data_IF_799169072664
#
_entry.id   IF_799169072664
#
_cell.length_a   1.000
_cell.length_b   1.000
_cell.length_c   1.000
_cell.angle_alpha   90.00
_cell.angle_beta   90.00
_cell.angle_gamma   90.00
#
_symmetry.space_group_name_H-M   'P 1'
#
loop_
_entity.id
_entity.type
_entity.pdbx_description
1 polymer ?
#
# COMPACT_ATOMS: atom_id res chain seq x y z
N UNK A 1 -9.57 -6.55 -23.58
CA UNK A 1 -9.11 -6.94 -22.67
C UNK A 1 -9.00 -5.33 -21.94
N UNK A 2 -9.46 -5.70 -20.86
CA UNK A 2 -10.02 -4.50 -19.74
C UNK A 2 -8.48 -4.37 -19.33
N UNK A 3 -8.28 -2.87 -18.55
CA UNK A 3 -7.25 -2.41 -17.73
C UNK A 3 -7.93 -2.33 -17.09
N UNK A 4 -6.49 -2.19 -15.77
CA UNK A 4 -7.15 -2.32 -14.73
C UNK A 4 -5.81 -1.36 -13.71
N UNK A 5 -6.51 0.15 -13.92
CA UNK A 5 -4.98 0.72 -12.94
C UNK A 5 -4.96 0.54 -11.45
N UNK A 6 -4.54 0.39 -10.90
CA UNK A 6 -3.74 0.35 -9.27
C UNK A 6 -2.63 1.43 -8.78
N UNK A 7 -3.15 1.84 -7.63
CA UNK A 7 -1.85 2.51 -6.65
C UNK A 7 -1.93 1.97 -5.90
N UNK A 8 -0.38 2.51 -5.13
CA UNK A 8 0.14 2.52 -4.23
C UNK A 8 0.63 3.27 -3.24
N UNK A 9 0.24 3.79 -2.06
CA UNK A 9 0.80 4.68 -1.47
C UNK A 9 0.80 4.70 0.15
N UNK A 10 1.83 4.38 0.60
CA UNK A 10 1.98 4.76 2.28
C UNK A 10 2.05 6.40 2.49
N UNK A 11 0.81 6.47 3.51
CA UNK A 11 0.41 7.70 4.00
C UNK A 11 0.87 8.45 5.03
N UNK A 12 1.77 8.18 5.43
CA UNK A 12 2.27 8.06 6.54
C UNK A 12 1.22 9.03 7.95
N UNK A 13 0.72 7.62 7.99
CA UNK A 13 -0.51 7.69 9.01
C UNK A 13 -1.11 9.16 8.63
N UNK A 14 -1.17 9.89 7.60
CA UNK A 14 -2.43 11.20 7.41
C UNK A 14 -1.86 12.16 8.16
N UNK A 15 -0.70 12.16 8.79
CA UNK A 15 -0.21 13.52 9.53
C UNK A 15 1.46 13.78 9.17
N UNK A 16 2.00 14.96 9.06
CA UNK A 16 3.13 15.15 8.59
C UNK A 16 3.58 16.27 9.44
N UNK A 17 5.29 16.40 9.54
CA UNK A 17 6.16 16.67 10.74
C UNK A 17 6.07 16.21 12.08
N UNK A 18 6.85 16.93 12.72
CA UNK A 18 7.55 16.77 14.19
C UNK A 18 7.12 18.17 14.99
N UNK A 19 6.77 17.20 16.14
CA UNK A 19 6.22 17.99 17.21
C UNK A 19 5.19 19.00 17.09
N UNK A 20 5.31 20.69 17.57
CA UNK A 20 4.17 21.32 16.82
C UNK A 20 4.02 21.65 15.64
N UNK A 21 5.66 21.38 14.90
CA UNK A 21 4.70 21.59 13.42
C UNK A 21 4.56 20.45 12.82
N UNK A 22 3.70 19.37 13.02
CA UNK A 22 2.38 18.24 12.80
C UNK A 22 1.74 19.01 12.15
N UNK A 23 1.23 18.63 10.96
CA UNK A 23 -0.17 18.71 10.18
C UNK A 23 -0.84 17.55 9.49
N UNK A 24 -2.39 17.54 9.88
CA UNK A 24 -2.99 16.93 9.17
C UNK A 24 -3.21 16.69 7.91
N UNK A 25 -3.17 15.88 7.41
CA UNK A 25 -2.88 15.94 5.69
C UNK A 25 -4.10 14.83 5.45
N UNK A 26 -5.10 13.93 6.19
CA UNK A 26 -5.56 12.70 5.63
C UNK A 26 -6.92 13.56 4.67
N UNK A 27 -7.02 15.24 4.72
CA UNK A 27 -8.28 15.34 4.12
C UNK A 27 -7.26 15.29 2.33
N UNK A 28 -6.16 16.68 2.28
CA UNK A 28 -5.17 16.26 1.37
C UNK A 28 -5.37 14.98 0.69
N UNK A 29 -4.83 14.09 1.59
CA UNK A 29 -5.09 12.42 1.30
C UNK A 29 -6.09 12.05 0.68
N UNK A 30 -7.47 12.44 0.93
CA UNK A 30 -8.58 12.25 0.30
C UNK A 30 -8.72 12.61 -0.96
N UNK A 31 -8.39 13.66 -1.76
CA UNK A 31 -8.31 14.26 -2.83
C UNK A 31 -7.46 13.83 -3.87
N UNK A 32 -6.02 13.31 -2.97
CA UNK A 32 -5.32 12.97 -3.45
C UNK A 32 -5.59 11.26 -4.08
N UNK A 33 -6.47 10.57 -3.17
CA UNK A 33 -6.95 8.85 -3.51
C UNK A 33 -7.72 9.22 -4.64
N UNK A 34 -8.80 10.05 -4.64
CA UNK A 34 -9.91 10.55 -5.91
C UNK A 34 -8.35 10.71 -7.50
N UNK A 35 -8.00 11.70 -7.02
CA UNK A 35 -7.07 11.74 -8.24
C UNK A 35 -6.11 11.07 -8.47
N UNK A 36 -6.26 9.68 -7.87
CA UNK A 36 -5.72 8.73 -8.65
C UNK A 36 -6.40 7.87 -9.81
N UNK A 37 -7.66 7.94 -9.51
CA UNK A 37 -8.66 7.31 -10.66
C UNK A 37 -8.39 6.02 -10.73
N UNK A 38 -7.82 5.49 -9.81
CA UNK A 38 -7.50 3.69 -10.13
C UNK A 38 -8.39 3.14 -9.55
N UNK A 39 -8.62 1.70 -10.31
CA UNK A 39 -9.55 1.13 -9.76
C UNK A 39 -9.49 0.12 -8.49
N UNK A 40 -8.02 -0.23 -8.09
CA UNK A 40 -7.66 -0.45 -7.12
C UNK A 40 -6.57 0.28 -6.05
N UNK A 41 -6.96 0.24 -5.07
CA UNK A 41 -5.86 1.60 -4.27
C UNK A 41 -4.64 0.31 -3.00
N UNK A 42 -4.12 0.58 -2.97
CA UNK A 42 -3.75 0.10 -1.72
C UNK A 42 -2.28 0.58 -0.77
N UNK A 43 -2.99 0.56 0.42
CA UNK A 43 -2.46 2.01 1.39
C UNK A 43 -2.09 1.06 2.34
N UNK A 44 -0.73 1.93 2.86
CA UNK A 44 0.15 1.37 4.18
C UNK A 44 -0.05 2.48 5.24
N UNK A 45 0.11 2.33 6.35
CA UNK A 45 0.78 3.01 7.48
C UNK A 45 -0.78 3.80 8.17
N UNK A 46 -1.95 2.91 7.02
CA UNK A 46 -3.49 3.96 7.36
C UNK A 46 -3.66 3.36 8.75
N UNK A 47 -4.33 4.12 9.80
CA UNK A 47 -4.99 4.17 11.10
C UNK A 47 -6.23 4.50 11.37
N UNK A 48 -7.01 3.43 12.08
CA UNK A 48 -8.13 2.84 12.49
C UNK A 48 -8.44 3.75 13.74
N UNK A 49 -7.48 4.37 14.95
CA UNK A 49 -7.72 5.19 15.72
C UNK A 49 -6.85 5.88 16.43
N UNK A 50 -6.20 7.10 16.80
CA UNK A 50 -5.09 7.30 17.76
C UNK A 50 -5.66 8.72 18.40
N UNK A 51 -6.11 8.09 19.56
CA UNK A 51 -6.62 8.96 20.73
C UNK A 51 -5.75 10.16 21.41
N UNK A 52 -4.21 10.47 21.06
CA UNK A 52 -3.84 11.84 21.03
C UNK A 52 -3.99 12.60 19.96
N UNK A 53 -4.26 12.10 18.68
CA UNK A 53 -3.74 12.96 17.51
C UNK A 53 -5.03 13.38 17.36
N UNK A 54 -6.45 12.58 17.78
CA UNK A 54 -7.72 12.77 17.74
C UNK A 54 -8.14 14.13 18.74
N UNK A 55 -7.64 13.99 19.48
CA UNK A 55 -7.16 15.24 20.70
C UNK A 55 -6.77 16.40 19.98
N UNK A 56 -5.59 16.32 19.71
CA UNK A 56 -4.66 17.50 18.79
C UNK A 56 -5.14 18.64 17.63
N UNK A 57 -6.35 17.26 16.85
CA UNK A 57 -6.06 18.10 15.61
C UNK A 57 -8.04 18.12 15.53
N UNK A 58 -8.64 19.64 15.54
CA UNK A 58 -10.01 19.73 15.84
C UNK A 58 -10.76 19.05 14.40
N UNK A 59 -10.00 18.90 13.25
CA UNK A 59 -10.60 18.28 12.05
C UNK A 59 -9.93 17.34 11.90
N UNK A 60 -9.82 16.32 13.27
CA UNK A 60 -9.95 14.41 12.83
C UNK A 60 -10.83 14.08 12.23
N UNK A 61 -10.92 13.53 11.10
CA UNK A 61 -12.30 12.26 11.06
C UNK A 61 -13.13 11.55 12.01
N UNK A 62 -14.26 11.63 12.34
CA UNK A 62 -15.11 11.12 13.03
C UNK A 62 -14.96 9.28 12.54
N UNK A 63 -14.87 8.94 11.07
CA UNK A 63 -14.52 7.88 11.11
C UNK A 63 -12.97 7.09 11.16
N UNK A 64 -12.68 5.76 10.85
CA UNK A 64 -11.05 5.75 10.58
C UNK A 64 -10.47 5.87 9.48
N UNK A 65 -9.35 5.80 8.81
CA UNK A 65 -8.94 6.61 8.03
C UNK A 65 -9.21 6.17 6.50
N UNK A 66 -9.43 4.50 6.26
CA UNK A 66 -9.42 3.64 5.60
C UNK A 66 -10.77 4.28 5.12
N UNK A 67 -12.04 4.09 6.15
CA UNK A 67 -13.28 4.51 5.18
C UNK A 67 -12.96 6.15 4.73
N UNK A 68 -12.84 6.59 5.85
CA UNK A 68 -12.48 8.50 5.39
C UNK A 68 -11.67 8.81 3.75
N UNK A 69 -11.17 7.65 3.70
CA UNK A 69 -9.71 7.77 2.30
C UNK A 69 -10.40 7.02 0.82
N UNK A 70 -12.10 6.63 1.40
CA UNK A 70 -12.71 5.57 0.40
C UNK A 70 -13.83 6.56 -0.11
N UNK A 71 -13.76 6.76 -1.76
CA UNK A 71 -14.04 7.07 -2.70
C UNK A 71 -15.56 6.82 -2.83
N UNK A 72 -16.60 7.54 -3.23
CA UNK A 72 -17.56 7.35 -3.56
C UNK A 72 -17.67 5.95 -4.69
N UNK A 73 -18.58 5.00 -4.24
CA UNK A 73 -19.02 3.62 -4.97
C UNK A 73 -17.39 2.36 -4.89
N UNK A 74 -16.93 2.94 -3.68
CA UNK A 74 -15.50 2.10 -3.74
C UNK A 74 -15.94 1.50 -2.30
N UNK A 75 -15.71 -0.23 -1.97
CA UNK A 75 -15.35 -0.62 -1.24
C UNK A 75 -13.99 -0.58 -0.27
N UNK A 76 -14.02 -0.33 0.50
CA UNK A 76 -12.60 -0.52 1.85
C UNK A 76 -12.41 -1.74 3.03
N UNK A 77 -11.12 -2.30 2.61
CA UNK A 77 -10.73 -3.24 3.44
C UNK A 77 -9.86 -3.08 4.56
N UNK A 78 -9.57 -2.80 5.94
CA UNK A 78 -8.77 -2.66 6.49
C UNK A 78 -8.02 -3.98 7.45
N UNK A 79 -7.16 -4.09 7.49
CA UNK A 79 -6.49 -4.55 8.67
C UNK A 79 -4.96 -4.05 10.08
N UNK A 80 -5.39 -4.21 10.86
CA UNK A 80 -4.44 -3.63 11.78
C UNK A 80 -3.19 -4.43 11.60
N UNK A 81 -1.72 -3.52 11.23
CA UNK A 81 -0.40 -4.52 11.49
C UNK A 81 0.36 -4.08 13.09
N UNK A 82 -0.27 -3.03 13.37
CA UNK A 82 0.60 -2.84 14.49
C UNK A 82 0.09 -1.98 15.56
N UNK A 83 -0.02 -2.01 16.88
CA UNK A 83 -0.87 -1.46 18.06
C UNK A 83 0.76 -0.98 18.51
N UNK A 84 0.00 0.24 18.87
CA UNK A 84 0.95 1.11 19.83
C UNK A 84 0.21 1.66 21.25
N UNK A 85 1.12 2.02 22.16
CA UNK A 85 0.20 2.63 23.00
C UNK A 85 -1.09 3.67 22.90
N UNK A 86 -1.17 4.58 21.79
CA UNK A 86 -1.97 5.31 21.11
C UNK A 86 -3.09 5.25 20.27
N UNK A 87 -2.77 4.13 19.77
CA UNK A 87 -3.95 3.88 18.21
C UNK A 87 -3.00 2.45 17.62
N UNK A 88 -3.64 2.64 16.55
CA UNK A 88 -3.01 1.30 15.77
C UNK A 88 -2.89 1.90 14.22
N UNK A 89 -1.97 1.22 13.20
CA UNK A 89 -2.39 1.48 11.91
C UNK A 89 -1.65 0.17 11.42
N UNK A 90 -2.41 -0.24 9.97
CA UNK A 90 -2.07 -1.16 9.01
C UNK A 90 -1.98 -0.85 7.99
N UNK A 91 -2.84 -2.01 6.69
CA UNK A 91 -2.84 -1.91 5.19
C UNK A 91 -4.13 -1.75 5.08
N UNK A 92 -4.80 -1.14 4.33
CA UNK A 92 -5.82 -0.96 3.43
C UNK A 92 -5.82 -1.09 2.32
N UNK A 93 -6.76 -1.89 1.53
CA UNK A 93 -7.31 -1.87 0.16
C UNK A 93 -8.56 -0.72 -0.50
N UNK A 94 -8.44 0.26 -0.87
CA UNK A 94 -9.83 0.65 -1.79
C UNK A 94 -9.42 0.16 -2.78
N UNK A 95 -11.65 -0.54 -3.33
CA UNK A 95 -11.60 -1.18 -4.83
C UNK A 95 -12.87 -0.46 -5.18
N UNK A 96 -12.68 -0.17 -6.64
CA UNK A 96 -13.88 0.55 -7.32
C UNK A 96 -14.94 -0.87 -8.02
N UNK A 97 -13.96 -2.43 -7.58
CA UNK A 97 -14.91 -3.46 -7.90
C UNK A 97 -15.48 -4.17 -6.32
N UNK A 98 -16.31 -4.93 -6.93
CA UNK A 98 -16.79 -5.71 -5.52
C UNK A 98 -15.61 -6.65 -4.78
N UNK A 99 -15.38 -6.57 -3.68
CA UNK A 99 -14.54 -7.68 -2.12
C UNK A 99 -15.31 -8.73 -2.21
N UNK A 100 -14.66 -10.31 -2.96
CA UNK A 100 -15.14 -11.08 -2.79
C UNK A 100 -14.94 -12.15 -1.17
N UNK A 101 -13.35 -11.11 -0.56
CA UNK A 101 -13.27 -11.98 0.48
C UNK A 101 -11.66 -11.54 0.93
N UNK A 102 -11.45 -11.48 2.17
CA UNK A 102 -10.50 -10.69 2.69
C UNK A 102 -9.63 -11.52 3.85
N UNK A 103 -8.54 -11.62 4.32
CA UNK A 103 -7.65 -11.96 5.29
C UNK A 103 -6.49 -11.47 5.60
N UNK A 104 -5.72 -11.24 6.83
CA UNK A 104 -4.60 -10.86 7.16
C UNK A 104 -3.98 -12.33 7.36
N UNK A 105 -2.50 -12.08 6.84
CA UNK A 105 -1.30 -12.54 7.72
C UNK A 105 -0.54 -11.83 8.38
N UNK A 106 -0.13 -12.35 9.34
CA UNK A 106 1.17 -11.42 10.18
C UNK A 106 2.32 -12.45 9.89
N UNK A 107 3.14 -11.27 9.46
CA UNK A 107 4.75 -11.61 8.58
C UNK A 107 5.69 -10.97 9.51
N UNK A 108 5.21 -10.29 10.40
CA UNK A 108 6.67 -9.49 11.38
C UNK A 108 7.24 -10.60 11.59
N UNK A 109 8.99 -10.29 11.24
CA UNK A 109 9.82 -11.08 11.68
C UNK A 109 10.48 -10.92 13.11
N UNK A 110 10.13 -9.89 14.40
CA UNK A 110 10.60 -9.98 15.27
C UNK A 110 9.73 -9.04 16.13
N UNK A 111 9.57 -8.99 17.59
CA UNK A 111 8.38 -8.13 18.16
C UNK A 111 8.77 -6.64 18.24
N UNK A 112 9.57 -6.16 17.67
CA UNK A 112 9.66 -4.77 17.79
C UNK A 112 9.35 -3.96 16.83
N UNK A 113 8.48 -4.57 15.47
CA UNK A 113 8.35 -4.13 14.28
C UNK A 113 7.15 -5.07 13.44
N UNK A 114 6.31 -4.83 14.24
CA UNK A 114 5.27 -5.69 13.67
C UNK A 114 4.42 -5.59 11.95
N UNK A 115 4.56 -6.49 11.28
CA UNK A 115 3.72 -6.45 9.66
C UNK A 115 2.86 -7.48 9.83
N UNK A 116 1.89 -7.24 8.65
CA UNK A 116 1.47 -7.91 7.90
C UNK A 116 0.99 -7.67 6.62
N UNK A 117 0.60 -8.85 5.88
CA UNK A 117 0.28 -8.59 4.48
C UNK A 117 -1.64 -8.75 4.71
N UNK A 118 -2.19 -7.66 3.81
CA UNK A 118 -3.72 -7.99 3.47
C UNK A 118 -3.76 -8.55 2.11
N UNK A 119 -4.50 -9.94 2.06
CA UNK A 119 -4.66 -10.10 1.35
C UNK A 119 -6.08 -10.02 0.82
N UNK A 120 -6.65 -9.40 -0.27
CA UNK A 120 -8.32 -9.56 -0.95
C UNK A 120 -8.28 -10.52 -2.57
N UNK A 121 -10.07 -10.57 -2.05
CA UNK A 121 -10.07 -11.40 -3.48
C UNK A 121 -11.00 -10.28 -4.32
N UNK A 122 -10.75 -9.59 -5.36
CA UNK A 122 -11.37 -8.97 -6.00
C UNK A 122 -11.78 -9.59 -7.32
N UNK A 123 -13.55 -8.77 -7.84
CA UNK A 123 -14.29 -9.28 -8.94
C UNK A 123 -13.81 -8.61 -9.79
N UNK A 124 -13.06 -8.35 -10.69
CA UNK A 124 -12.64 -7.36 -11.81
C UNK A 124 -12.94 -8.15 -13.37
N UNK A 125 -14.47 -7.24 -13.57
CA UNK A 125 -15.25 -7.77 -14.71
C UNK A 125 -15.99 -9.39 -14.48
N UNK A 126 -14.94 -10.29 -15.46
CA UNK A 126 -15.43 -11.54 -15.34
C UNK A 126 -13.94 -12.56 -14.82
N UNK A 127 -13.29 -11.82 -13.64
CA UNK A 127 -12.01 -12.54 -13.30
C UNK A 127 -12.17 -12.31 -11.93
N UNK A 128 -11.79 -12.90 -11.20
CA UNK A 128 -11.01 -12.89 -9.48
C UNK A 128 -9.54 -12.61 -9.55
N UNK A 129 -9.48 -11.54 -9.45
CA UNK A 129 -8.06 -10.77 -8.66
C UNK A 129 -7.26 -11.09 -7.66
N UNK A 130 -6.50 -11.75 -6.67
CA UNK A 130 -5.73 -11.61 -6.19
C UNK A 130 -5.12 -10.25 -5.83
N UNK A 131 -5.43 -9.60 -4.83
CA UNK A 131 -4.76 -8.39 -4.15
C UNK A 131 -3.88 -8.48 -2.87
N UNK A 132 -2.58 -7.97 -3.13
CA UNK A 132 -1.57 -8.23 -1.19
C UNK A 132 -1.51 -7.17 -1.40
N UNK A 133 -1.57 -6.35 -0.20
CA UNK A 133 -0.99 -5.09 0.49
C UNK A 133 0.23 -4.94 1.15
N UNK A 134 1.45 -5.18 1.05
CA UNK A 134 2.25 -5.04 1.67
C UNK A 134 2.99 -3.69 2.67
N UNK A 135 3.22 -3.59 3.48
CA UNK A 135 4.53 -2.96 4.32
C UNK A 135 5.22 -3.71 4.96
N UNK A 136 6.91 -4.00 4.34
CA UNK A 136 8.02 -4.58 4.87
C UNK A 136 8.11 -3.68 5.62
N UNK A 137 9.50 -4.77 6.73
CA UNK A 137 10.18 -4.00 7.77
C UNK A 137 11.35 -3.61 7.14
N UNK A 138 12.34 -2.20 8.03
CA UNK A 138 13.18 -1.58 7.71
C UNK A 138 14.63 -2.32 7.69
N UNK A 139 14.72 -3.59 8.22
CA UNK A 139 16.11 -4.41 8.53
C UNK A 139 15.57 -5.17 7.30
N UNK A 140 16.98 -5.13 6.53
CA UNK A 140 16.91 -5.67 5.46
C UNK A 140 17.18 -7.38 5.37
N UNK A 141 17.49 -8.30 6.39
CA UNK A 141 17.41 -9.70 6.45
C UNK A 141 15.94 -9.75 6.93
N UNK A 142 14.81 -8.94 7.63
CA UNK A 142 13.71 -9.11 7.79
C UNK A 142 13.11 -9.28 6.44
N UNK A 143 13.42 -8.10 5.88
CA UNK A 143 12.33 -8.31 4.48
C UNK A 143 12.42 -9.34 3.72
N UNK A 144 14.06 -10.06 3.60
CA UNK A 144 14.30 -11.02 2.51
C UNK A 144 13.41 -12.01 3.27
N UNK A 145 13.36 -12.16 4.95
CA UNK A 145 12.67 -13.08 5.22
C UNK A 145 10.90 -12.79 5.24
N UNK A 146 10.39 -12.02 5.31
CA UNK A 146 9.10 -11.56 4.63
C UNK A 146 8.91 -11.85 3.76
N UNK A 147 9.50 -11.21 2.63
CA UNK A 147 9.35 -11.60 0.79
C UNK A 147 9.08 -13.39 0.69
N UNK A 148 9.80 -14.32 1.87
CA UNK A 148 9.68 -15.65 1.44
C UNK A 148 8.31 -16.18 2.48
N UNK A 149 7.76 -15.94 3.39
CA UNK A 149 6.68 -15.83 3.71
C UNK A 149 5.65 -15.32 2.84
N UNK A 150 5.53 -13.93 2.39
CA UNK A 150 4.96 -13.84 1.29
C UNK A 150 4.56 -14.72 -0.02
N UNK A 151 5.55 -15.00 -0.93
CA UNK A 151 5.73 -16.05 -1.76
C UNK A 151 4.77 -17.26 -1.38
N UNK A 152 5.68 -17.80 -0.21
CA UNK A 152 4.55 -19.21 0.41
C UNK A 152 3.50 -19.20 0.74
N UNK A 153 2.99 -17.43 0.97
CA UNK A 153 1.20 -17.46 0.99
C UNK A 153 0.75 -17.67 -0.25
N UNK A 154 1.30 -17.11 -1.14
CA UNK A 154 0.79 -16.77 -2.51
C UNK A 154 0.86 -18.05 -3.06
N UNK A 155 1.97 -19.03 -3.10
CA UNK A 155 1.69 -20.66 -3.16
C UNK A 155 1.08 -21.45 -2.84
N UNK A 156 0.67 -21.21 -1.26
CA UNK A 156 -0.06 -22.06 -0.55
C UNK A 156 -1.83 -21.82 -0.88
N UNK A 157 -1.92 -20.43 -1.04
CA UNK A 157 -3.41 -19.73 -0.72
C UNK A 157 -3.96 -19.55 -2.12
N UNK A 158 -3.00 -19.08 -3.44
CA UNK A 158 -3.68 -18.42 -4.58
C UNK A 158 -3.69 -19.68 -5.53
N UNK A 159 -4.60 -19.76 -6.30
CA UNK A 159 -4.38 -20.36 -7.69
C UNK A 159 -3.57 -20.36 -8.62
N UNK A 160 -2.56 -21.25 -8.74
CA UNK A 160 -0.93 -21.10 -9.81
C UNK A 160 -1.69 -20.60 -10.69
N UNK A 161 -2.82 -20.37 -11.91
CA UNK A 161 -3.07 -19.78 -12.97
C UNK A 161 -3.88 -18.41 -12.87
N UNK A 162 -4.31 -18.07 -11.45
CA UNK A 162 -4.94 -16.93 -11.12
C UNK A 162 -4.45 -15.36 -10.89
N UNK A 163 -4.29 -14.29 -11.54
CA UNK A 163 -4.20 -13.33 -11.19
C UNK A 163 -3.91 -12.71 -10.03
N UNK A 164 -2.46 -11.99 -9.60
CA UNK A 164 -2.11 -11.62 -8.55
C UNK A 164 -1.26 -10.55 -8.84
N UNK A 165 -1.82 -9.15 -7.93
CA UNK A 165 -1.33 -8.06 -7.39
C UNK A 165 -0.66 -8.29 -6.19
N UNK A 166 0.57 -7.16 -6.42
CA UNK A 166 0.98 -7.04 -4.73
C UNK A 166 2.13 -5.87 -5.15
N UNK A 167 1.21 -5.45 -4.22
CA UNK A 167 1.44 -3.75 -4.34
C UNK A 167 2.35 -3.04 -2.61
N UNK A 168 2.20 -2.23 -2.32
CA UNK A 168 3.40 -1.39 -1.15
C UNK A 168 4.41 -1.12 -1.13
N UNK A 169 4.71 -1.00 0.18
CA UNK A 169 6.10 -0.50 0.80
C UNK A 169 6.76 -1.69 1.08
N UNK A 170 7.81 -1.86 0.11
CA UNK A 170 8.68 -3.07 0.33
C UNK A 170 10.49 -2.32 0.79
N UNK A 171 10.13 -1.33 1.38
CA UNK A 171 11.54 -0.66 1.80
C UNK A 171 12.74 -1.62 1.36
N UNK A 172 12.55 -1.39 0.07
CA UNK A 172 13.96 -2.14 -0.59
C UNK A 172 14.83 -0.94 -1.23
N UNK A 173 15.61 -0.66 -0.24
CA UNK A 173 17.00 0.21 -0.05
C UNK A 173 17.65 -0.33 -1.20
N UNK A 174 17.72 -1.48 -2.13
CA UNK A 174 18.60 -2.18 -3.07
C UNK A 174 17.85 -3.31 -3.71
N UNK A 175 18.34 -3.45 -4.78
CA UNK A 175 17.57 -4.29 -5.63
C UNK A 175 17.22 -5.90 -5.69
N UNK A 176 17.38 -6.32 -4.57
CA UNK A 176 17.76 -7.83 -4.02
C UNK A 176 16.21 -8.70 -3.65
N UNK A 177 14.81 -7.80 -3.37
CA UNK A 177 13.79 -8.12 -3.38
C UNK A 177 13.05 -8.07 -5.03
N UNK A 178 13.37 -7.44 -5.34
CA UNK A 178 12.59 -7.44 -7.20
C UNK A 178 12.83 -8.57 -7.73
N UNK A 179 14.50 -9.11 -8.01
CA UNK A 179 15.00 -10.21 -8.54
C UNK A 179 14.39 -11.76 -7.50
N UNK A 180 13.58 -11.65 -6.39
CA UNK A 180 13.14 -12.79 -5.94
C UNK A 180 11.56 -13.11 -6.67
N UNK A 181 10.94 -11.46 -6.25
CA UNK A 181 9.30 -11.52 -7.06
C UNK A 181 9.56 -11.90 -8.83
N UNK A 182 10.66 -11.69 -9.46
CA UNK A 182 10.77 -11.69 -10.97
C UNK A 182 10.85 -13.45 -10.73
N UNK A 183 11.97 -14.30 -9.94
CA UNK A 183 12.48 -15.58 -9.91
C UNK A 183 10.55 -16.71 -9.47
N UNK A 184 10.19 -15.39 -9.10
CA UNK A 184 8.55 -16.15 -8.36
C UNK A 184 7.57 -15.52 -9.54
N UNK A 185 8.04 -15.53 -11.07
CA UNK A 185 7.42 -14.76 -11.86
C UNK A 185 6.54 -13.83 -11.52
N UNK A 186 6.39 -12.41 -10.94
CA UNK A 186 5.69 -11.42 -11.24
C UNK A 186 6.84 -10.61 -12.18
N UNK A 187 5.83 -9.44 -12.71
CA UNK A 187 6.79 -8.73 -13.70
C UNK A 187 6.21 -7.60 -12.92
N UNK A 188 6.94 -6.83 -13.08
CA UNK A 188 7.22 -4.83 -12.82
C UNK A 188 7.03 -3.95 -14.13
N UNK A 189 6.47 -3.50 -14.01
CA UNK A 189 6.89 -2.13 -15.21
C UNK A 189 8.41 -1.51 -14.92
N UNK A 190 9.24 -1.08 -16.05
CA UNK A 190 10.59 -1.10 -15.69
C UNK A 190 11.16 -0.14 -16.98
N UNK A 191 10.55 0.45 -17.95
CA UNK A 191 11.22 1.18 -18.58
C UNK A 191 12.15 2.50 -18.30
N UNK A 192 11.38 2.82 -17.30
CA UNK A 192 12.12 4.16 -16.27
C UNK A 192 11.92 4.25 -14.61
N UNK A 193 13.09 4.36 -14.24
CA UNK A 193 13.08 4.45 -12.73
C UNK A 193 11.75 4.78 -12.25
N UNK A 194 10.85 5.07 -11.22
CA UNK A 194 9.69 5.40 -10.36
C UNK A 194 10.17 5.60 -9.07
N UNK A 195 11.05 6.50 -8.89
CA UNK A 195 11.51 6.73 -7.44
C UNK A 195 10.26 7.37 -6.29
N UNK A 196 10.40 6.85 -5.65
CA UNK A 196 9.18 7.46 -4.65
C UNK A 196 9.53 7.66 -2.74
N UNK A 197 10.80 7.69 -2.79
CA UNK A 197 11.20 8.14 -1.31
C UNK A 197 12.69 8.68 -1.22
N UNK A 198 12.88 9.72 -0.48
CA UNK A 198 12.20 10.74 -0.21
C UNK A 198 10.91 11.39 -0.63
N UNK A 199 9.88 12.34 -0.66
CA UNK A 199 8.36 11.99 -1.35
C UNK A 199 9.24 14.09 -1.90
N UNK A 200 10.39 14.56 -1.45
CA UNK A 200 10.89 16.03 -1.50
C UNK A 200 11.68 15.45 -2.54
N UNK A 201 12.80 14.92 -2.14
CA UNK A 201 14.07 14.67 -3.45
C UNK A 201 14.06 13.38 -3.79
N UNK A 202 13.41 12.87 -4.19
CA UNK A 202 13.03 11.23 -4.60
C UNK A 202 14.25 10.69 -5.57
N UNK A 203 14.66 9.83 -4.55
CA UNK A 203 15.86 8.86 -4.84
C UNK A 203 15.44 7.47 -4.99
N UNK A 204 14.90 6.72 -4.41
CA UNK A 204 15.00 5.46 -4.17
C UNK A 204 13.55 5.00 -4.61
N UNK A 205 13.53 3.92 -4.88
CA UNK A 205 12.01 3.38 -5.76
C UNK A 205 11.66 2.15 -4.39
N UNK A 206 10.82 2.78 -3.29
CA UNK A 206 10.87 1.73 -2.28
C UNK A 206 9.71 1.15 -2.20
N UNK A 207 8.38 1.66 -3.10
CA UNK A 207 7.18 1.76 -3.38
C UNK A 207 7.05 0.83 -4.72
N UNK A 208 5.92 -0.53 -4.80
CA UNK A 208 6.51 -1.38 -5.87
C UNK A 208 4.83 -1.52 -6.03
N UNK A 209 4.72 -2.41 -7.57
CA UNK A 209 3.41 -2.44 -7.64
C UNK A 209 4.31 -4.04 -8.85
N UNK A 210 3.58 -5.17 -8.09
CA UNK A 210 4.35 -6.44 -8.66
C UNK A 210 3.08 -7.30 -9.63
N UNK A 211 2.91 -7.85 -10.32
CA UNK A 211 2.09 -8.41 -11.26
C UNK A 211 2.38 -9.84 -11.63
N UNK A 212 1.34 -10.71 -11.58
CA UNK A 212 1.45 -12.52 -12.23
C UNK A 212 0.49 -12.67 -12.70
N UNK A 213 0.47 -13.33 -13.90
CA UNK A 213 -1.04 -13.35 -14.74
C UNK A 213 -1.91 -12.18 -15.56
N UNK A 214 -0.74 -11.21 -15.08
CA UNK A 214 -1.14 -9.52 -15.67
C UNK A 214 -0.25 -9.04 -16.37
N UNK A 215 -0.06 -7.81 -17.47
CA UNK A 215 0.84 -7.57 -18.18
C UNK A 215 1.17 -6.16 -17.60
N UNK A 216 1.97 -6.06 -17.10
CA UNK A 216 2.15 -4.35 -16.51
C UNK A 216 2.08 -3.31 -18.05
N UNK A 217 1.64 -2.58 -18.18
CA UNK A 217 1.73 -1.91 -19.31
C UNK A 217 2.30 0.10 -18.98
N UNK A 218 1.82 0.29 -17.79
CA UNK A 218 2.69 2.06 -17.34
C UNK A 218 2.60 1.54 -16.08
N UNK A 219 3.56 2.92 -15.60
CA UNK A 219 3.87 2.89 -14.04
C UNK A 219 4.24 4.36 -14.38
N UNK A 220 3.75 5.44 -13.11
CA UNK A 220 4.21 6.46 -13.12
C UNK A 220 3.96 7.20 -11.46
N UNK A 221 5.20 8.37 -11.23
CA UNK A 221 4.66 8.42 -9.85
C UNK A 221 4.24 10.15 -10.23
N UNK A 222 3.23 10.47 -10.04
CA UNK A 222 2.69 12.17 -9.17
C UNK A 222 3.29 12.92 -9.45
N UNK A 223 3.67 14.11 -10.02
CA UNK A 223 4.68 15.21 -9.98
C UNK A 223 3.73 16.42 -9.14
N UNK A 224 4.79 17.21 -8.04
CA UNK A 224 4.06 18.33 -8.54
C UNK A 224 3.84 18.40 -6.81
N UNK A 225 4.38 19.88 -5.92
CA UNK A 225 4.38 20.44 -4.74
C UNK A 225 3.54 19.88 -3.15
N UNK A 226 2.21 19.56 -4.24
CA UNK A 226 1.45 18.79 -3.01
C UNK A 226 1.55 17.37 -2.70
N UNK A 227 1.98 16.38 -3.67
CA UNK A 227 2.66 15.56 -3.76
C UNK A 227 3.67 15.33 -2.51
N UNK A 228 4.63 16.05 -2.31
CA UNK A 228 5.76 16.44 -1.72
C UNK A 228 5.32 16.81 -0.22
N UNK A 229 4.09 17.25 0.03
CA UNK A 229 3.74 17.30 1.06
C UNK A 229 2.95 16.85 1.97
N UNK A 230 2.06 15.84 1.33
CA UNK A 230 1.13 14.65 1.95
C UNK A 230 1.56 13.70 3.00
N UNK A 231 2.56 13.16 2.37
CA UNK A 231 3.76 11.88 2.88
C UNK A 231 5.14 12.00 2.84
N UNK A 232 6.19 11.35 3.54
CA UNK A 232 7.35 11.14 3.42
C UNK A 232 7.65 10.50 1.85
N UNK A 233 6.70 9.53 1.11
CA UNK A 233 6.43 8.95 -0.12
C UNK A 233 5.89 9.78 -0.77
N UNK A 234 5.80 9.31 -2.28
CA UNK A 234 5.44 9.71 -3.45
C UNK A 234 4.12 8.27 -3.79
N UNK A 235 3.12 8.59 -4.08
CA UNK A 235 1.93 7.67 -4.34
C UNK A 235 2.97 6.59 -5.68
N UNK A 236 2.76 5.76 -6.16
CA UNK A 236 2.89 5.05 -7.48
C UNK A 236 1.60 4.52 -8.52
N UNK A 237 1.44 4.46 -9.51
CA UNK A 237 0.51 4.10 -10.18
C UNK A 237 0.51 3.33 -11.32
N UNK A 238 0.31 2.17 -11.59
CA UNK A 238 0.42 1.67 -12.83
C UNK A 238 -1.07 0.92 -13.43
N UNK A 239 -0.60 0.87 -14.93
CA UNK A 239 -1.88 0.22 -15.39
C UNK A 239 -1.10 -1.46 -16.36
#
# INVERSE_FOLDING_TARGET
MSIVRVATYNIHKGVQGLGPARRLEIHNLAHAVEQFDADIVCLQEVRSHHRKLEKQFTRWPDQDQANYLTPDGYEAVYRTNAVTRHGEHGNAMLSRWPVLSYQQKDISDHRFEQRGLLHSTVQVVDRVVHVIVVHLGLVPASRVRQVVQLLAFIEQTIPALAPVLVAGDFNDWGTGLGRRMAQAGFGEWREQPTPTFPSRLPLNQLDHIYARGLKPLYAMVPSGRIWQRMSDHLPLVAE
#
